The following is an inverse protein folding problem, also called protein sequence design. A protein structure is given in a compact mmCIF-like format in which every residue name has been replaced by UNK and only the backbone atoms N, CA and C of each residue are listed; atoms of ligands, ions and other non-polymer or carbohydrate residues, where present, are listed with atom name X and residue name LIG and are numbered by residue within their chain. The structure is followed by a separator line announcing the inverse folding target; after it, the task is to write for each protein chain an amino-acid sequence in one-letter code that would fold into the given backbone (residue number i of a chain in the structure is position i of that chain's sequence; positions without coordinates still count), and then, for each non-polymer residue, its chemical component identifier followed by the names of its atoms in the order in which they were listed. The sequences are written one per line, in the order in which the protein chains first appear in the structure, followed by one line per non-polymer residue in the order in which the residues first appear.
data_IF_941441622622
#
_entry.id   IF_941441622622
#
_cell.length_a   1.000
_cell.length_b   1.000
_cell.length_c   1.000
_cell.angle_alpha   90.00
_cell.angle_beta   90.00
_cell.angle_gamma   90.00
#
_symmetry.space_group_name_H-M   'P 1'
#
loop_
_entity.id
_entity.type
_entity.pdbx_description
1 polymer ?
#
# COMPACT_ATOMS: atom_id res chain seq x y z
N UNK A 1 27.03 3.23 -7.38
CA UNK A 1 26.28 1.80 -8.22
C UNK A 1 25.31 2.03 -7.94
N UNK A 2 24.61 1.60 -9.15
CA UNK A 2 23.33 1.30 -9.98
C UNK A 2 22.58 -0.11 -9.14
N UNK A 3 21.47 0.37 -9.49
CA UNK A 3 20.18 -0.76 -8.80
C UNK A 3 20.11 -1.55 -10.32
N UNK A 4 20.41 -2.98 -9.27
CA UNK A 4 19.88 -3.96 -10.27
C UNK A 4 18.97 -4.69 -9.98
N UNK A 5 18.08 -4.36 -11.65
CA UNK A 5 16.59 -5.02 -11.84
C UNK A 5 16.44 -6.51 -12.40
N UNK A 6 15.35 -6.77 -12.31
CA UNK A 6 15.39 -8.39 -12.44
C UNK A 6 15.72 -8.84 -14.31
N UNK A 7 16.33 -9.64 -14.43
CA UNK A 7 17.01 -10.39 -15.61
C UNK A 7 15.99 -10.93 -16.59
N UNK A 8 14.44 -10.70 -15.28
CA UNK A 8 13.41 -11.60 -16.52
C UNK A 8 13.12 -10.53 -17.66
N UNK A 9 13.23 -9.19 -17.71
CA UNK A 9 12.58 -8.34 -18.83
C UNK A 9 13.50 -8.16 -19.63
N UNK A 10 13.06 -8.55 -20.70
CA UNK A 10 13.49 -8.19 -22.11
C UNK A 10 14.31 -7.23 -22.13
N UNK A 11 15.49 -6.81 -22.46
CA UNK A 11 16.26 -6.15 -22.82
C UNK A 11 16.87 -6.02 -24.36
N UNK A 12 16.32 -6.85 -24.93
CA UNK A 12 16.24 -6.90 -26.57
C UNK A 12 16.52 -5.45 -27.32
N UNK A 13 17.54 -4.86 -27.81
CA UNK A 13 17.69 -3.85 -28.61
C UNK A 13 16.57 -3.29 -29.29
N UNK A 14 15.89 -2.11 -29.42
CA UNK A 14 15.17 -1.97 -30.30
C UNK A 14 15.40 -2.27 -31.95
N UNK A 15 14.50 -3.01 -32.35
CA UNK A 15 14.99 -3.83 -33.68
C UNK A 15 15.28 -2.50 -34.80
N UNK A 16 15.80 -2.98 -35.65
CA UNK A 16 16.04 -1.91 -36.42
C UNK A 16 14.60 -0.88 -37.46
N UNK A 17 13.64 -1.82 -37.78
CA UNK A 17 12.57 -1.48 -38.00
C UNK A 17 11.78 -0.21 -37.01
N UNK A 18 12.07 -0.44 -35.87
CA UNK A 18 11.17 0.64 -34.79
C UNK A 18 12.57 1.73 -34.59
N UNK A 19 13.16 1.26 -34.99
CA UNK A 19 14.54 2.89 -34.97
C UNK A 19 14.05 3.29 -36.33
N UNK A 20 14.10 3.16 -37.12
CA UNK A 20 14.07 3.64 -38.44
C UNK A 20 12.46 4.56 -38.33
N UNK A 21 11.52 3.70 -37.70
CA UNK A 21 10.70 3.87 -37.73
C UNK A 21 10.48 5.24 -36.73
N UNK A 22 11.13 5.41 -35.90
CA UNK A 22 11.04 6.62 -34.39
C UNK A 22 11.89 7.50 -35.39
N UNK A 23 12.62 7.39 -36.23
CA UNK A 23 13.58 8.38 -37.22
C UNK A 23 12.40 9.32 -37.80
N UNK A 24 12.27 8.40 -38.49
CA UNK A 24 10.98 9.35 -39.55
C UNK A 24 10.18 9.99 -39.09
N UNK A 25 9.36 9.30 -38.06
CA UNK A 25 8.21 9.83 -37.28
C UNK A 25 8.94 11.73 -36.55
N UNK A 26 10.02 11.35 -36.13
CA UNK A 26 10.60 12.54 -35.31
C UNK A 26 11.08 13.64 -36.39
N UNK A 27 11.03 13.04 -37.48
CA UNK A 27 11.21 13.88 -39.39
C UNK A 27 9.85 14.59 -39.60
N UNK A 28 8.69 14.09 -38.99
CA UNK A 28 7.09 14.61 -39.38
C UNK A 28 6.97 13.70 -40.65
N UNK A 29 7.51 12.74 -40.51
CA UNK A 29 6.85 11.74 -41.42
C UNK A 29 6.30 10.63 -41.30
N UNK A 30 4.39 10.73 -41.77
CA UNK A 30 3.62 9.72 -41.26
C UNK A 30 3.87 8.54 -41.79
N UNK A 31 3.75 7.65 -40.64
CA UNK A 31 4.01 5.91 -41.07
C UNK A 31 2.59 5.45 -40.92
N UNK A 32 2.42 4.39 -42.34
CA UNK A 32 1.26 3.54 -42.19
C UNK A 32 1.53 2.24 -41.95
N UNK A 33 1.38 1.67 -40.88
CA UNK A 33 1.24 0.35 -40.55
C UNK A 33 0.55 -0.98 -41.30
N UNK A 34 1.42 -1.39 -42.15
CA UNK A 34 1.00 -2.58 -43.22
C UNK A 34 -0.10 -3.49 -42.00
N UNK A 35 0.15 -4.02 -41.01
CA UNK A 35 -0.71 -4.89 -39.83
C UNK A 35 -1.36 -4.05 -38.95
N UNK A 36 -1.47 -2.69 -39.15
CA UNK A 36 -2.95 -2.19 -38.52
C UNK A 36 -3.94 -3.57 -38.22
N UNK A 37 -3.56 -3.89 -37.23
CA UNK A 37 -4.84 -4.85 -36.62
C UNK A 37 -6.01 -4.10 -35.48
N UNK A 38 -5.88 -2.79 -35.46
CA UNK A 38 -6.59 -2.27 -34.24
C UNK A 38 -8.02 -1.96 -34.94
N UNK A 39 -9.14 -2.59 -34.47
CA UNK A 39 -10.18 -2.51 -35.02
C UNK A 39 -10.73 -1.09 -34.36
N UNK A 40 -10.44 -0.40 -34.01
CA UNK A 40 -10.94 0.81 -33.33
C UNK A 40 -10.22 1.93 -34.61
N UNK A 41 -9.43 2.13 -35.14
CA UNK A 41 -8.76 2.92 -35.74
C UNK A 41 -9.53 2.92 -37.26
N UNK A 42 -10.06 1.71 -37.72
CA UNK A 42 -11.04 1.22 -38.74
C UNK A 42 -12.10 1.69 -38.55
N UNK A 43 -13.00 2.25 -37.51
CA UNK A 43 -13.98 2.72 -37.17
C UNK A 43 -15.39 1.09 -36.63
N UNK A 44 -14.69 0.25 -36.25
CA UNK A 44 -14.86 -1.41 -36.34
C UNK A 44 -15.61 -1.49 -34.81
N UNK A 45 -15.34 -0.46 -33.89
CA UNK A 45 -15.37 -0.43 -32.28
C UNK A 45 -17.13 -0.28 -32.59
N UNK A 46 -17.44 -0.94 -31.39
CA UNK A 46 -19.06 -0.80 -30.89
C UNK A 46 -19.13 0.61 -30.89
N UNK A 47 -20.20 0.94 -30.68
CA UNK A 47 -20.87 2.39 -30.39
C UNK A 47 -20.31 2.97 -29.04
N UNK A 48 -20.50 1.92 -27.75
CA UNK A 48 -20.23 2.05 -26.49
C UNK A 48 -18.92 2.03 -26.24
N UNK A 49 -18.06 2.21 -27.21
CA UNK A 49 -16.72 1.75 -27.06
C UNK A 49 -16.12 2.93 -28.68
N UNK A 50 -16.47 3.96 -28.53
CA UNK A 50 -16.43 4.98 -29.59
C UNK A 50 -15.09 5.64 -29.81
N UNK A 51 -14.34 5.18 -28.70
CA UNK A 51 -12.69 5.95 -28.70
C UNK A 51 -11.87 5.02 -29.44
N UNK A 52 -10.85 5.78 -30.14
CA UNK A 52 -9.61 4.88 -30.74
C UNK A 52 -8.72 4.30 -29.72
N UNK A 53 -8.50 3.31 -29.90
CA UNK A 53 -7.62 2.47 -28.63
C UNK A 53 -6.35 2.81 -28.90
N UNK A 54 -5.41 3.76 -28.02
CA UNK A 54 -4.67 4.17 -28.31
C UNK A 54 -3.57 3.09 -26.77
N UNK A 55 -2.67 2.20 -26.98
CA UNK A 55 -2.02 1.72 -26.46
C UNK A 55 -0.70 2.75 -26.05
N UNK A 56 -0.81 2.98 -24.48
CA UNK A 56 0.26 3.48 -23.33
C UNK A 56 0.47 2.38 -22.40
N UNK A 57 1.55 1.88 -22.28
CA UNK A 57 1.89 0.90 -21.29
C UNK A 57 1.57 1.89 -19.53
N UNK A 58 1.53 2.79 -19.28
CA UNK A 58 1.52 3.80 -18.36
C UNK A 58 -0.19 3.70 -17.83
N UNK A 59 -0.66 3.24 -18.71
CA UNK A 59 -2.51 4.28 -19.03
C UNK A 59 -2.65 5.21 -20.18
N UNK A 60 -3.62 5.70 -19.70
CA UNK A 60 -4.06 6.88 -20.63
C UNK A 60 -3.60 8.16 -20.28
N UNK A 61 -3.23 8.66 -20.97
CA UNK A 61 -2.64 10.29 -20.94
C UNK A 61 -3.36 11.05 -20.16
N UNK A 62 -4.63 10.97 -20.70
CA UNK A 62 -5.60 12.01 -19.64
C UNK A 62 -5.80 11.41 -18.52
N UNK A 63 -6.11 10.35 -18.19
CA UNK A 63 -6.00 9.82 -16.71
C UNK A 63 -4.71 9.81 -16.11
N UNK A 64 -3.73 9.93 -16.39
CA UNK A 64 -2.66 9.88 -15.76
C UNK A 64 -2.46 11.93 -15.09
N UNK A 65 -2.80 12.38 -15.79
CA UNK A 65 -2.63 14.10 -15.88
C UNK A 65 -3.62 14.44 -15.20
N UNK A 66 -5.07 14.58 -14.94
CA UNK A 66 -5.81 14.23 -13.94
C UNK A 66 -5.23 13.81 -12.69
N UNK A 67 -5.06 12.58 -12.66
CA UNK A 67 -4.19 12.01 -11.11
C UNK A 67 -2.63 12.71 -10.79
N UNK A 68 -1.99 13.11 -11.73
CA UNK A 68 -1.07 14.00 -11.48
C UNK A 68 -1.58 15.19 -10.55
N UNK A 69 -2.32 16.17 -11.23
CA UNK A 69 -2.96 17.19 -10.96
C UNK A 69 -3.66 17.24 -9.44
N UNK A 70 -4.33 15.91 -9.62
CA UNK A 70 -5.46 15.14 -7.86
C UNK A 70 -4.48 15.32 -7.17
N UNK A 71 -3.09 14.62 -7.44
CA UNK A 71 -1.78 14.47 -6.21
C UNK A 71 -0.81 15.58 -5.64
N UNK A 72 -0.95 16.48 -6.80
CA UNK A 72 -0.37 17.79 -6.27
C UNK A 72 -1.30 18.50 -5.47
N UNK A 73 -2.18 18.76 -5.89
CA UNK A 73 -3.31 19.76 -4.71
C UNK A 73 -3.46 18.66 -3.69
N UNK A 74 -3.26 17.34 -3.87
CA UNK A 74 -3.06 16.76 -2.42
C UNK A 74 -1.85 16.77 -1.13
N UNK A 75 -1.08 16.74 -1.98
CA UNK A 75 0.03 16.74 -1.56
C UNK A 75 0.31 18.94 -1.01
N UNK A 76 0.04 19.64 -1.65
CA UNK A 76 -0.18 21.28 -1.04
C UNK A 76 -1.09 21.04 0.00
N UNK A 77 -2.41 20.22 0.21
CA UNK A 77 -3.44 20.35 1.17
C UNK A 77 -2.78 19.97 2.29
N UNK A 78 -2.18 18.89 2.24
CA UNK A 78 -1.62 17.75 3.19
C UNK A 78 -0.42 18.36 4.20
N UNK A 79 0.48 19.40 3.28
CA UNK A 79 1.27 19.78 3.83
C UNK A 79 2.72 19.29 3.40
N UNK A 80 2.74 18.44 2.75
CA UNK A 80 3.86 17.20 2.82
C UNK A 80 5.29 17.51 1.73
N UNK A 81 5.30 19.02 1.63
CA UNK A 81 6.51 19.66 0.89
C UNK A 81 7.73 19.34 1.60
N UNK A 82 8.43 18.28 1.81
CA UNK A 82 9.47 18.09 2.00
C UNK A 82 10.85 18.56 1.65
N UNK A 83 11.75 19.00 1.59
CA UNK A 83 12.99 19.32 1.08
C UNK A 83 13.60 18.06 0.31
N UNK A 84 12.98 17.15 -0.69
CA UNK A 84 13.31 16.57 -1.33
C UNK A 84 12.59 15.75 -2.09
N UNK A 85 11.01 16.17 -2.26
CA UNK A 85 9.93 15.67 -2.96
C UNK A 85 10.03 16.35 -4.56
N UNK A 86 10.24 15.23 -5.85
CA UNK A 86 9.94 15.79 -6.96
C UNK A 86 8.72 16.10 -7.22
N UNK A 87 8.69 17.24 -8.51
CA UNK A 87 7.18 17.39 -8.67
C UNK A 87 6.30 16.24 -9.21
N UNK A 88 5.02 15.93 -9.22
CA UNK A 88 4.47 14.77 -9.62
C UNK A 88 3.96 15.73 -11.43
N UNK A 89 5.02 14.19 -11.96
CA UNK A 89 4.44 14.66 -13.48
C UNK A 89 3.58 13.16 -13.61
N UNK A 90 2.65 13.62 -14.69
CA UNK A 90 2.21 12.08 -15.70
C UNK A 90 3.03 11.21 -16.10
N UNK A 91 3.77 11.08 -16.50
CA UNK A 91 4.67 10.45 -16.94
C UNK A 91 5.86 9.70 -16.36
N UNK A 92 5.59 9.68 -14.77
CA UNK A 92 5.80 9.14 -13.49
C UNK A 92 4.86 8.58 -12.86
N UNK A 93 3.89 8.23 -13.57
CA UNK A 93 2.50 7.51 -13.15
C UNK A 93 2.28 6.47 -14.14
N UNK A 94 2.02 4.92 -13.01
CA UNK A 94 1.28 4.02 -13.89
C UNK A 94 0.13 4.05 -13.20
N UNK A 95 -0.94 3.83 -14.49
CA UNK A 95 -2.27 3.12 -13.80
C UNK A 95 -2.61 1.69 -14.15
N UNK A 96 -3.19 1.41 -13.19
CA UNK A 96 -3.15 -0.19 -12.71
C UNK A 96 -4.87 -0.68 -11.96
N UNK A 97 -4.96 -2.04 -11.79
CA UNK A 97 -6.16 -2.22 -11.80
C UNK A 97 -6.45 -2.25 -9.83
N UNK A 98 -5.04 -2.48 -9.09
CA UNK A 98 -5.45 -2.63 -7.45
C UNK A 98 -3.35 -2.01 -7.09
N UNK A 99 -3.15 -2.07 -6.60
CA UNK A 99 -1.73 -1.97 -5.43
C UNK A 99 -1.29 -3.03 -5.25
N UNK A 100 -2.19 -4.26 -5.04
CA UNK A 100 -1.98 -5.87 -5.51
C UNK A 100 -1.09 -6.21 -6.84
N UNK A 101 -1.59 -5.82 -7.87
CA UNK A 101 -1.00 -5.50 -9.01
C UNK A 101 0.31 -4.65 -9.30
N UNK A 102 0.29 -3.72 -8.70
CA UNK A 102 1.79 -2.98 -8.35
C UNK A 102 2.63 -3.92 -7.47
N UNK A 103 2.04 -4.55 -6.72
CA UNK A 103 2.94 -5.31 -6.02
C UNK A 103 3.78 -6.14 -6.84
N UNK A 104 3.04 -6.93 -7.64
CA UNK A 104 3.84 -7.66 -8.32
C UNK A 104 4.44 -7.17 -9.80
N UNK A 105 3.69 -6.34 -10.21
CA UNK A 105 5.42 -5.38 -11.05
C UNK A 105 6.35 -5.21 -10.60
N UNK A 106 6.24 -4.63 -9.51
CA UNK A 106 7.68 -4.13 -8.64
C UNK A 106 8.58 -5.09 -7.99
N UNK A 107 7.72 -6.43 -8.02
CA UNK A 107 8.81 -7.63 -7.57
C UNK A 107 9.18 -8.56 -9.04
N UNK A 108 8.71 -8.28 -9.87
CA UNK A 108 8.47 -8.78 -11.47
C UNK A 108 9.95 -7.90 -11.70
N UNK A 109 9.64 -6.71 -11.58
CA UNK A 109 10.83 -5.18 -12.12
C UNK A 109 12.16 -5.63 -10.95
N UNK A 110 12.30 -5.62 -10.27
CA UNK A 110 13.47 -5.56 -9.10
C UNK A 110 13.73 -6.77 -8.84
N UNK A 111 13.16 -8.22 -8.92
CA UNK A 111 13.83 -9.38 -7.93
C UNK A 111 13.26 -10.51 -9.06
N UNK A 112 14.74 -11.11 -9.61
CA UNK A 112 14.68 -12.58 -9.58
C UNK A 112 14.21 -13.72 -8.82
N UNK A 113 13.85 -14.86 -9.15
CA UNK A 113 13.56 -15.84 -8.27
C UNK A 113 14.54 -16.42 -6.97
N UNK A 114 14.09 -15.99 -5.94
CA UNK A 114 14.69 -16.34 -4.96
C UNK A 114 15.60 -14.85 -4.35
N UNK A 115 15.62 -13.71 -4.99
CA UNK A 115 15.69 -12.44 -4.07
C UNK A 115 14.55 -12.18 -3.07
N UNK A 116 15.44 -11.50 -2.73
CA UNK A 116 14.75 -10.77 -1.55
C UNK A 116 13.87 -9.62 -1.29
N UNK A 117 12.56 -9.60 -0.57
CA UNK A 117 12.05 -7.38 -0.40
C UNK A 117 12.16 -8.15 1.28
N UNK A 118 12.03 -6.50 2.27
CA UNK A 118 11.81 -6.00 3.71
C UNK A 118 10.28 -6.01 3.16
N UNK A 119 9.62 -6.42 4.53
CA UNK A 119 8.64 -6.15 4.96
C UNK A 119 8.28 -6.07 6.55
N UNK A 120 7.14 -5.40 6.58
CA UNK A 120 7.05 -4.87 8.17
C UNK A 120 6.85 -6.32 8.90
N UNK A 121 6.78 -6.69 10.40
CA UNK A 121 5.98 -7.09 11.40
C UNK A 121 5.59 -6.49 12.64
N UNK A 122 4.45 -6.53 13.43
CA UNK A 122 2.94 -6.85 12.60
C UNK A 122 3.22 -6.32 11.24
N UNK A 123 2.26 -7.00 10.17
CA UNK A 123 1.97 -6.15 8.89
C UNK A 123 1.01 -6.79 8.29
N UNK A 124 1.02 -6.05 6.56
CA UNK A 124 -0.30 -6.58 6.00
C UNK A 124 0.00 -8.05 5.10
N UNK A 125 -0.80 -9.20 5.92
CA UNK A 125 -0.61 -10.46 5.14
C UNK A 125 -0.53 -10.55 3.41
N UNK A 126 -0.73 -9.05 2.22
CA UNK A 126 -1.29 -9.80 1.22
C UNK A 126 0.48 -9.51 0.57
N UNK A 127 1.23 -8.75 1.36
CA UNK A 127 2.86 -8.58 1.13
C UNK A 127 3.47 -9.82 0.63
N UNK A 128 3.35 -11.05 1.76
CA UNK A 128 4.05 -12.10 1.63
C UNK A 128 3.73 -13.31 0.49
N UNK A 129 1.78 -13.12 0.39
CA UNK A 129 1.36 -14.02 -0.45
C UNK A 129 1.83 -13.76 -1.82
N UNK A 130 1.90 -12.27 -2.04
CA UNK A 130 1.91 -11.94 -3.32
C UNK A 130 3.83 -11.83 -3.53
N UNK A 131 4.45 -12.09 -2.96
CA UNK A 131 5.69 -12.09 -3.11
C UNK A 131 6.25 -13.43 -2.86
N UNK A 132 5.50 -14.41 -2.69
CA UNK A 132 5.61 -15.78 -2.94
C UNK A 132 4.69 -16.57 -4.32
N UNK A 133 3.94 -15.70 -4.83
CA UNK A 133 3.46 -15.86 -6.11
C UNK A 133 4.34 -15.39 -7.20
N UNK A 134 5.50 -14.56 -6.55
CA UNK A 134 6.22 -14.17 -7.86
C UNK A 134 7.47 -14.74 -7.74
N UNK A 135 7.74 -15.86 -6.39
CA UNK A 135 9.35 -16.56 -6.14
C UNK A 135 9.99 -15.60 -5.46
N UNK A 136 9.57 -14.71 -4.50
CA UNK A 136 10.45 -13.84 -3.55
C UNK A 136 10.27 -13.73 -2.78
N UNK A 137 11.47 -13.77 -2.06
CA UNK A 137 11.62 -14.14 -0.46
C UNK A 137 11.13 -12.32 0.23
N UNK A 138 9.91 -12.63 0.81
CA UNK A 138 9.36 -11.63 2.06
C UNK A 138 10.33 -12.20 3.78
N UNK A 139 11.21 -10.87 3.31
CA UNK A 139 11.81 -11.01 4.89
C UNK A 139 11.33 -10.03 5.56
N UNK A 140 10.86 -10.23 7.25
CA UNK A 140 10.53 -9.66 7.37
C UNK A 140 11.44 -8.34 8.43
N UNK A 141 10.99 -6.99 8.54
CA UNK A 141 11.59 -6.07 9.63
C UNK A 141 10.86 -5.48 10.80
N UNK A 142 11.35 -5.67 11.99
CA UNK A 142 10.40 -5.46 13.16
C UNK A 142 9.60 -4.16 13.56
N UNK A 143 8.46 -4.01 13.82
CA UNK A 143 8.01 -3.03 14.04
C UNK A 143 7.65 -3.29 15.58
N UNK A 144 8.32 -2.74 16.98
CA UNK A 144 8.91 -3.13 17.73
C UNK A 144 7.36 -1.58 18.40
N UNK A 145 6.87 -1.85 19.96
CA UNK A 145 5.91 -1.57 20.57
C UNK A 145 6.52 -1.02 22.08
N UNK A 146 6.49 0.12 22.00
CA UNK A 146 7.15 0.53 23.34
C UNK A 146 6.17 2.28 24.05
N UNK A 147 5.22 1.84 23.92
CA UNK A 147 3.67 2.75 23.48
C UNK A 147 3.42 3.61 22.13
N UNK A 148 4.72 3.61 21.19
CA UNK A 148 4.37 3.99 19.63
C UNK A 148 5.10 2.76 19.06
N UNK A 149 4.63 2.47 18.03
CA UNK A 149 5.08 1.51 16.99
C UNK A 149 5.90 2.13 16.51
N UNK A 150 7.42 1.69 16.36
CA UNK A 150 8.79 2.10 15.72
C UNK A 150 9.42 1.07 15.01
N UNK A 151 9.64 1.65 13.85
CA UNK A 151 10.89 0.42 13.00
C UNK A 151 12.34 0.33 13.84
N UNK A 152 12.40 -0.83 13.67
CA UNK A 152 13.67 -1.20 14.39
C UNK A 152 14.61 -1.22 13.10
N UNK A 153 15.35 0.04 13.02
CA UNK A 153 15.95 0.49 12.04
C UNK A 153 17.41 -0.33 12.37
N UNK A 154 17.99 -1.12 13.32
CA UNK A 154 18.49 -1.94 13.80
C UNK A 154 18.64 -2.97 13.39
N UNK A 155 17.79 -3.51 13.58
CA UNK A 155 17.62 -5.26 13.41
C UNK A 155 17.54 -4.91 12.03
N UNK A 156 16.71 -4.08 10.84
CA UNK A 156 16.50 -4.15 9.69
C UNK A 156 18.23 -3.60 8.88
N UNK A 157 18.77 -2.96 9.49
CA UNK A 157 20.47 -2.86 9.31
C UNK A 157 21.12 -4.52 9.16
N UNK A 158 21.02 -4.93 10.49
CA UNK A 158 21.49 -6.55 10.68
C UNK A 158 21.11 -7.31 9.49
N UNK A 159 19.43 -7.25 9.28
CA UNK A 159 19.70 -8.33 8.12
C UNK A 159 20.25 -8.20 6.90
N UNK A 160 19.81 -6.49 6.50
CA UNK A 160 20.92 -6.30 5.32
C UNK A 160 22.27 -6.84 5.37
N UNK A 161 22.65 -6.82 6.05
CA UNK A 161 24.40 -7.08 6.54
C UNK A 161 24.27 -8.60 5.90
N UNK A 162 23.25 -9.22 7.05
CA UNK A 162 23.19 -10.91 7.07
C UNK A 162 22.95 -11.29 5.43
N UNK A 163 21.98 -10.89 4.90
CA UNK A 163 22.20 -11.36 3.31
C UNK A 163 22.79 -10.94 2.26
N UNK A 164 23.93 -9.77 2.54
CA UNK A 164 24.64 -9.60 2.27
C UNK A 164 25.87 -10.46 2.08
N UNK A 165 26.53 -10.82 3.14
CA UNK A 165 27.31 -11.56 3.84
C UNK A 165 27.02 -13.37 3.25
N UNK A 166 25.86 -13.57 2.97
CA UNK A 166 25.15 -14.86 2.53
C UNK A 166 25.39 -14.83 1.18
N UNK A 167 25.46 -13.98 0.68
CA UNK A 167 25.95 -13.71 -1.20
C UNK A 167 24.55 -13.47 -1.48
N UNK A 168 23.65 -12.86 -0.72
CA UNK A 168 22.16 -12.87 -1.06
C UNK A 168 21.73 -11.42 -1.39
N UNK A 169 20.65 -10.84 -1.92
CA UNK A 169 20.30 -9.64 -2.20
C UNK A 169 18.78 -8.94 -1.75
N UNK A 170 18.41 -7.70 -1.18
CA UNK A 170 17.72 -7.31 -0.76
C UNK A 170 17.76 -6.59 -1.71
N UNK A 171 15.96 -6.76 -2.48
CA UNK A 171 15.77 -5.64 -4.03
C UNK A 171 15.30 -4.44 -3.22
N UNK A 172 14.01 -4.73 -2.27
CA UNK A 172 13.46 -3.64 -2.18
C UNK A 172 13.04 -3.41 -0.81
N UNK A 173 12.77 -2.16 0.14
CA UNK A 173 12.36 -2.45 1.33
C UNK A 173 10.78 -2.03 1.17
N UNK A 174 9.81 -2.88 1.92
CA UNK A 174 8.18 -2.00 1.46
C UNK A 174 7.86 -1.62 2.82
N UNK A 175 7.38 -0.40 2.65
CA UNK A 175 6.45 0.31 3.91
C UNK A 175 5.42 0.87 3.91
N UNK A 176 4.79 0.25 4.73
CA UNK A 176 3.05 0.53 4.56
C UNK A 176 3.33 2.18 5.64
N UNK A 177 2.20 3.12 5.02
CA UNK A 177 2.19 4.50 6.02
C UNK A 177 0.72 4.99 5.69
N UNK A 178 0.13 4.51 6.59
CA UNK A 178 0.22 4.49 7.71
C UNK A 178 -0.17 2.60 7.65
N UNK A 179 0.78 2.23 8.68
CA UNK A 179 0.64 0.48 8.45
C UNK A 179 -0.53 0.29 8.86
N UNK A 180 -0.90 -1.01 8.29
CA UNK A 180 -1.78 -1.94 8.58
C UNK A 180 -1.33 -3.18 9.20
N UNK A 181 -1.57 -3.78 10.70
CA UNK A 181 -2.76 -3.12 11.34
C UNK A 181 -2.17 -2.17 12.91
N UNK A 182 -1.31 -1.92 12.90
CA UNK A 182 -0.95 -1.09 13.86
C UNK A 182 -1.48 0.41 13.31
N UNK A 183 -1.70 0.96 12.67
CA UNK A 183 -1.66 2.15 12.50
C UNK A 183 -0.69 3.37 12.51
N UNK A 184 0.56 2.97 12.41
CA UNK A 184 1.78 4.08 13.09
C UNK A 184 1.89 4.71 11.80
N UNK A 185 2.35 5.96 11.71
CA UNK A 185 2.98 6.18 10.15
C UNK A 185 4.66 6.01 10.51
N UNK A 186 4.80 5.96 9.67
CA UNK A 186 6.72 6.01 9.42
C UNK A 186 6.88 7.91 9.57
N UNK A 187 7.54 7.66 10.91
CA UNK A 187 7.66 8.84 11.34
C UNK A 187 9.26 9.53 10.39
N UNK A 188 9.80 11.04 10.65
CA UNK A 188 10.78 11.77 9.86
C UNK A 188 11.59 10.82 10.03
N UNK A 189 12.01 10.72 11.78
CA UNK A 189 13.59 10.06 12.04
C UNK A 189 13.87 8.65 11.43
N UNK A 190 12.80 7.87 11.39
CA UNK A 190 12.52 6.17 11.32
C UNK A 190 12.66 6.26 9.59
N UNK A 191 11.97 7.48 8.68
CA UNK A 191 12.09 7.51 7.18
C UNK A 191 13.60 8.48 6.94
N UNK A 192 13.98 9.21 7.38
CA UNK A 192 16.18 9.84 7.00
C UNK A 192 16.63 7.99 7.59
N UNK A 193 16.55 7.27 8.46
CA UNK A 193 17.20 5.48 8.76
C UNK A 193 16.82 5.03 7.73
N UNK A 194 15.46 4.63 6.97
CA UNK A 194 15.13 3.47 6.23
C UNK A 194 15.74 4.19 4.70
N UNK A 195 15.53 5.48 4.34
CA UNK A 195 16.08 6.24 3.05
C UNK A 195 17.78 5.77 3.38
N UNK A 196 18.06 6.34 4.10
CA UNK A 196 19.91 6.21 4.64
C UNK A 196 20.05 4.77 3.98
N UNK A 197 19.55 3.58 4.48
CA UNK A 197 19.69 2.20 4.51
C UNK A 197 19.66 1.83 3.01
N UNK A 198 18.74 2.68 2.65
CA UNK A 198 18.23 1.38 1.48
C UNK A 198 19.36 2.32 0.56
N UNK A 199 19.66 3.50 0.19
CA UNK A 199 20.43 4.55 -0.33
C UNK A 199 21.81 3.59 -0.27
N UNK A 200 22.15 3.47 0.84
CA UNK A 200 23.91 2.89 1.25
C UNK A 200 23.86 1.65 0.18
N UNK A 201 22.75 0.70 0.23
CA UNK A 201 22.66 -0.88 -0.49
C UNK A 201 21.96 -1.37 -1.62
N UNK A 202 21.65 0.18 -2.33
CA UNK A 202 21.07 0.26 -3.60
C UNK A 202 19.78 -0.94 -3.03
N UNK A 203 19.04 -0.57 -2.52
CA UNK A 203 17.10 -1.05 -1.94
C UNK A 203 16.56 0.30 -2.39
N UNK A 204 15.45 -0.53 -3.36
CA UNK A 204 14.48 0.07 -3.82
C UNK A 204 13.32 0.57 -2.51
N UNK A 205 12.33 2.14 -2.43
CA UNK A 205 11.44 1.70 -1.95
C UNK A 205 10.00 1.74 -2.09
N UNK A 206 9.16 0.59 -1.35
CA UNK A 206 8.37 0.49 -2.33
C UNK A 206 6.91 1.07 -1.15
N UNK A 207 6.19 2.22 -1.06
CA UNK A 207 5.65 3.20 0.00
C UNK A 207 4.39 2.73 -0.59
N UNK A 208 3.67 1.91 0.58
CA UNK A 208 1.86 1.82 0.36
C UNK A 208 1.66 2.75 1.22
N UNK A 209 0.83 3.86 0.98
CA UNK A 209 0.37 4.88 1.36
C UNK A 209 -1.28 4.80 1.27
N UNK A 210 -1.70 3.53 0.59
CA UNK A 210 -3.61 3.65 0.56
C UNK A 210 -4.26 4.81 1.97
N UNK A 211 -3.61 4.29 3.02
CA UNK A 211 -4.24 4.58 4.12
C UNK A 211 -3.71 6.17 4.51
N UNK A 212 -2.71 6.86 4.43
CA UNK A 212 -2.47 8.03 4.25
C UNK A 212 -3.36 9.13 4.83
N UNK A 213 -4.42 9.14 4.30
CA UNK A 213 -5.56 10.17 4.68
C UNK A 213 -6.31 10.28 5.13
N UNK A 214 -6.23 9.11 6.25
CA UNK A 214 -6.65 8.61 7.28
C UNK A 214 -6.36 8.75 8.77
N UNK A 215 -5.86 10.49 9.48
CA UNK A 215 -5.40 10.13 10.34
C UNK A 215 -6.33 10.28 11.54
N UNK A 216 -6.17 9.24 12.55
CA UNK A 216 -6.82 9.21 13.80
C UNK A 216 -6.90 10.11 15.32
N UNK A 217 -5.52 10.93 15.00
CA UNK A 217 -5.46 11.73 15.71
C UNK A 217 -4.42 12.68 15.11
N UNK A 218 -4.03 13.75 15.44
CA UNK A 218 -2.95 14.84 14.98
C UNK A 218 -1.70 14.44 15.04
N UNK A 219 -0.97 13.97 13.99
CA UNK A 219 0.67 13.54 13.80
C UNK A 219 1.30 14.43 13.23
N UNK A 220 2.41 15.18 14.02
CA UNK A 220 2.96 16.49 13.47
C UNK A 220 3.57 15.73 12.67
N UNK A 221 4.39 16.31 11.74
CA UNK A 221 5.61 16.09 10.80
C UNK A 221 5.17 14.33 10.06
N UNK A 222 4.44 14.02 9.73
CA UNK A 222 3.85 13.01 8.87
C UNK A 222 4.03 13.56 7.77
N UNK A 223 4.73 12.50 6.69
CA UNK A 223 5.04 12.51 5.45
C UNK A 223 4.33 11.74 4.45
N UNK A 224 4.46 12.14 3.46
CA UNK A 224 4.25 11.00 2.81
C UNK A 224 5.79 10.65 2.41
N UNK A 225 6.22 9.17 1.54
CA UNK A 225 7.38 8.66 0.84
C UNK A 225 6.64 9.32 -0.50
N UNK A 226 6.05 9.16 -0.73
CA UNK A 226 5.57 9.72 -2.60
C UNK A 226 6.72 10.73 -3.01
N UNK A 227 7.25 11.04 -4.33
CA UNK A 227 8.09 11.76 -4.98
C UNK A 227 9.57 12.11 -4.09
N UNK A 228 9.98 10.74 -3.06
CA UNK A 228 11.10 10.95 -2.28
C UNK A 228 12.24 10.79 -3.31
N UNK A 229 13.66 11.49 -3.47
CA UNK A 229 14.55 11.62 -5.11
C UNK A 229 15.89 11.19 -4.56
N UNK A 230 15.99 11.04 -3.45
CA UNK A 230 17.29 10.29 -3.06
C UNK A 230 17.76 8.99 -3.25
N UNK A 231 16.45 8.37 -3.30
CA UNK A 231 16.44 7.20 -3.53
C UNK A 231 15.49 6.59 -4.54
N UNK A 232 15.96 5.25 -5.03
CA UNK A 232 14.39 4.83 -6.42
C UNK A 232 13.23 4.59 -5.29
N UNK A 233 12.23 5.13 -5.65
CA UNK A 233 11.34 5.31 -4.61
C UNK A 233 9.92 4.43 -5.37
N UNK A 234 9.26 3.61 -5.71
CA UNK A 234 7.47 3.06 -5.89
C UNK A 234 6.90 3.49 -5.32
N UNK A 235 5.77 4.62 -4.94
CA UNK A 235 5.20 5.07 -4.32
C UNK A 235 3.54 4.55 -4.93
N UNK A 236 2.95 3.44 -3.72
CA UNK A 236 1.60 2.83 -4.29
C UNK A 236 0.31 3.85 -3.33
N UNK A 237 -0.85 4.30 -4.19
CA UNK A 237 -1.90 4.53 -3.60
C UNK A 237 -2.99 3.98 -4.09
N UNK A 238 -4.74 4.52 -4.19
CA UNK A 238 -5.41 3.81 -4.61
C UNK A 238 -6.78 4.39 -4.13
N UNK A 239 -8.16 3.97 -5.09
CA UNK A 239 -9.21 4.83 -5.19
C UNK A 239 -9.87 3.75 -4.10
N UNK A 240 -9.58 2.14 -3.78
CA UNK A 240 -10.11 1.15 -3.00
C UNK A 240 -10.57 2.04 -1.33
N UNK A 241 -9.94 2.59 -1.21
CA UNK A 241 -9.57 3.41 0.50
C UNK A 241 -10.35 4.62 0.37
N UNK A 242 -10.11 5.61 -0.40
CA UNK A 242 -9.93 6.87 -0.47
C UNK A 242 -11.46 6.99 -1.08
N UNK A 243 -11.91 6.37 -1.67
CA UNK A 243 -13.30 6.13 -2.21
C UNK A 243 -14.34 5.45 -0.83
N UNK A 244 -13.83 4.73 0.17
CA UNK A 244 -14.36 3.88 1.02
C UNK A 244 -14.85 2.79 -0.06
N UNK A 245 -14.75 2.28 -1.30
CA UNK A 245 -15.18 1.62 -2.47
C UNK A 245 -14.20 0.10 -3.00
N UNK A 246 -13.60 -0.93 -2.35
CA UNK A 246 -12.94 -1.78 -2.68
C UNK A 246 -13.16 -2.52 -3.89
N UNK A 247 -14.59 -2.45 -4.29
CA UNK A 247 -14.81 -2.77 -6.01
C UNK A 247 -14.42 -1.93 -6.81
N UNK A 248 -13.76 -0.09 -6.53
CA UNK A 248 -13.17 0.63 -7.82
C UNK A 248 -12.41 0.31 -8.46
N UNK A 249 -11.29 -0.70 -7.80
CA UNK A 249 -10.31 -0.99 -8.91
C UNK A 249 -9.58 -0.27 -9.18
N UNK A 250 -8.97 0.80 -9.19
CA UNK A 250 -7.70 1.69 -9.75
C UNK A 250 -6.98 2.02 -8.49
N UNK A 251 -5.37 2.07 -8.86
CA UNK A 251 -4.70 1.73 -8.40
C UNK A 251 -3.82 2.61 -9.12
N UNK A 252 -2.55 2.78 -8.36
CA UNK A 252 -1.43 3.67 -9.50
C UNK A 252 -0.08 3.27 -8.59
N UNK A 253 1.14 3.41 -9.11
CA UNK A 253 2.49 3.40 -8.84
C UNK A 253 2.89 4.80 -9.33
N UNK A 254 3.58 5.90 -8.37
CA UNK A 254 4.10 6.62 -8.34
C UNK A 254 5.98 6.59 -8.61
N UNK A 255 6.45 6.29 -10.04
CA UNK A 255 8.23 6.54 -9.50
C UNK A 255 8.57 7.73 -9.19
N UNK A 256 9.71 7.54 -8.28
CA UNK A 256 10.88 8.81 -7.82
C UNK A 256 11.60 8.31 -7.63
N UNK A 257 12.70 9.30 -7.49
CA UNK A 257 14.38 8.72 -7.23
C UNK A 257 15.42 9.34 -7.88
N UNK A 258 16.68 8.93 -8.01
CA UNK A 258 17.76 9.32 -9.12
C UNK A 258 17.46 9.76 -10.21
N UNK A 259 17.61 10.64 -11.27
CA UNK A 259 17.14 10.63 -11.86
C UNK A 259 17.28 9.45 -13.62
N UNK A 260 18.75 9.02 -13.71
CA UNK A 260 18.88 7.73 -13.98
C UNK A 260 18.50 6.38 -13.90
N UNK A 261 18.40 6.42 -12.60
CA UNK A 261 17.89 4.94 -11.83
C UNK A 261 16.21 5.11 -12.07
N UNK A 262 15.64 6.47 -11.62
CA UNK A 262 14.20 6.40 -11.91
C UNK A 262 13.79 6.23 -13.33
N UNK A 263 14.80 6.68 -14.66
CA UNK A 263 14.51 6.37 -15.88
C UNK A 263 14.49 4.97 -16.45
N UNK A 264 15.53 3.99 -15.89
CA UNK A 264 15.56 2.78 -16.42
C UNK A 264 14.48 2.27 -15.39
N UNK A 265 14.87 2.59 -14.28
CA UNK A 265 13.26 1.54 -14.04
C UNK A 265 11.67 1.35 -14.55
N UNK A 266 11.67 2.88 -14.99
CA UNK A 266 10.75 3.21 -15.90
C UNK A 266 10.53 2.30 -16.93
N UNK A 267 11.64 2.65 -17.90
CA UNK A 267 12.01 1.84 -19.05
C UNK A 267 11.16 0.33 -19.13
N UNK A 268 11.63 -0.39 -17.64
CA UNK A 268 11.51 -1.55 -17.97
C UNK A 268 10.27 -1.96 -17.14
N UNK A 269 9.87 -0.96 -16.40
CA UNK A 269 8.46 -1.35 -15.63
C UNK A 269 7.45 -0.81 -16.97
N UNK A 270 7.72 -0.14 -18.23
CA UNK A 270 6.92 -0.33 -19.72
C UNK A 270 6.65 -1.66 -20.22
N UNK A 271 7.90 -2.05 -19.94
CA UNK A 271 7.72 -3.24 -20.74
C UNK A 271 6.78 -4.20 -19.61
N UNK A 272 6.78 -4.21 -18.16
CA UNK A 272 6.33 -5.37 -17.55
C UNK A 272 4.13 -4.79 -17.96
N UNK A 273 4.22 -3.39 -18.04
CA UNK A 273 3.04 -2.91 -18.27
C UNK A 273 2.16 -3.30 -19.38
N UNK A 274 3.13 -3.26 -20.15
CA UNK A 274 2.87 -3.61 -22.13
C UNK A 274 2.09 -5.59 -22.15
N UNK A 275 2.88 -6.16 -21.19
CA UNK A 275 2.43 -7.30 -20.97
C UNK A 275 1.19 -7.39 -20.73
N UNK A 276 0.73 -6.70 -19.83
CA UNK A 276 -0.46 -6.88 -18.80
C UNK A 276 -1.72 -5.56 -19.29
N UNK A 277 -0.92 -5.37 -20.59
CA UNK A 277 -2.03 -3.96 -21.08
C UNK A 277 -2.65 -3.28 -20.06
N UNK A 278 -2.94 -2.06 -20.57
CA UNK A 278 -3.71 -0.95 -19.72
C UNK A 278 -5.41 -1.21 -19.38
N UNK A 279 -5.23 -0.19 -18.36
CA UNK A 279 -6.72 -0.64 -17.58
C UNK A 279 -8.02 0.15 -18.79
N UNK A 280 -9.01 -0.89 -18.66
CA UNK A 280 -10.58 -0.83 -19.35
C UNK A 280 -10.55 0.69 -19.35
N UNK A 281 -11.28 0.69 -20.89
CA UNK A 281 -11.79 2.21 -21.36
C UNK A 281 -12.83 2.67 -20.18
N UNK A 282 -13.77 2.02 -19.89
CA UNK A 282 -14.92 2.48 -19.03
C UNK A 282 -14.57 3.04 -17.86
N UNK A 283 -13.35 2.32 -17.13
CA UNK A 283 -12.69 2.97 -15.94
C UNK A 283 -11.93 4.51 -15.53
N UNK A 284 -11.24 3.62 -16.81
CA UNK A 284 -10.46 4.97 -17.47
C UNK A 284 -11.90 6.71 -17.78
N UNK A 285 -12.53 6.31 -18.35
CA UNK A 285 -13.85 7.33 -18.76
C UNK A 285 -14.79 7.93 -16.91
N UNK A 286 -14.39 6.69 -16.18
CA UNK A 286 -15.23 7.06 -14.83
C UNK A 286 -14.06 7.76 -14.01
N UNK A 287 -13.23 7.47 -14.26
CA UNK A 287 -11.94 8.05 -13.09
C UNK A 287 -11.67 9.62 -12.92
N UNK A 288 -11.99 10.60 -13.83
CA UNK A 288 -11.93 11.50 -13.41
C UNK A 288 -12.72 12.44 -12.48
N UNK A 289 -14.39 11.81 -12.39
CA UNK A 289 -15.57 11.66 -11.80
C UNK A 289 -15.13 11.34 -10.14
N UNK A 290 -14.66 10.05 -10.29
CA UNK A 290 -14.38 9.35 -9.10
C UNK A 290 -13.09 9.72 -8.24
N UNK A 291 -12.03 11.04 -8.94
CA UNK A 291 -11.12 11.70 -8.12
C UNK A 291 -11.48 12.84 -7.27
N UNK A 292 -12.79 13.03 -8.08
CA UNK A 292 -13.40 14.83 -7.65
C UNK A 292 -14.26 14.10 -5.96
N UNK A 293 -14.73 12.81 -6.16
CA UNK A 293 -15.74 12.12 -5.03
C UNK A 293 -14.69 12.33 -3.89
N UNK A 294 -13.08 11.34 -4.21
CA UNK A 294 -12.16 11.69 -2.90
C UNK A 294 -12.70 12.18 -1.83
N UNK A 295 -12.26 13.78 -2.01
CA UNK A 295 -12.24 14.76 -0.59
C UNK A 295 -13.40 14.94 0.14
N UNK A 296 -14.69 14.23 -0.44
CA UNK A 296 -16.35 14.31 0.00
C UNK A 296 -16.59 12.73 0.82
N UNK A 297 -15.66 12.09 0.34
CA UNK A 297 -16.13 10.03 0.88
C UNK A 297 -14.83 10.19 2.39
N UNK A 298 -13.15 10.53 1.96
CA UNK A 298 -12.57 10.69 2.78
C UNK A 298 -13.03 11.27 4.42
N UNK A 299 -13.70 12.57 4.33
CA UNK A 299 -14.18 13.31 4.76
C UNK A 299 -15.47 12.50 5.93
N UNK A 300 -16.18 11.52 4.94
CA UNK A 300 -17.57 10.77 5.76
C UNK A 300 -16.47 9.74 6.80
N UNK A 301 -15.73 8.99 6.65
CA UNK A 301 -14.82 8.09 6.64
C UNK A 301 -14.27 8.32 7.95
N UNK A 302 -13.78 9.71 7.88
CA UNK A 302 -12.82 10.08 8.88
C UNK A 302 -13.81 10.68 10.21
N UNK A 303 -15.00 11.03 9.97
CA UNK A 303 -15.92 11.19 11.07
C UNK A 303 -16.20 10.28 11.24
N UNK A 304 -16.77 8.94 10.60
CA UNK A 304 -16.80 7.76 11.06
C UNK A 304 -15.85 7.04 12.23
N UNK A 305 -14.55 6.87 11.72
CA UNK A 305 -13.81 6.60 12.69
C UNK A 305 -13.26 7.14 13.94
N UNK A 306 -13.51 8.31 13.81
CA UNK A 306 -13.67 9.47 15.06
C UNK A 306 -14.19 8.98 15.80
N UNK A 307 -15.52 9.09 15.40
CA UNK A 307 -16.81 9.13 16.41
C UNK A 307 -16.97 7.44 16.47
N UNK A 308 -16.28 6.57 16.40
CA UNK A 308 -16.23 5.27 17.00
C UNK A 308 -14.94 4.77 17.93
N UNK A 309 -13.89 5.32 17.47
CA UNK A 309 -12.69 5.61 18.78
C UNK A 309 -13.18 6.20 19.72
N UNK A 310 -13.43 7.46 19.74
CA UNK A 310 -14.22 8.05 20.92
C UNK A 310 -15.29 7.14 21.79
N UNK A 311 -15.69 6.44 20.89
CA UNK A 311 -16.86 5.52 21.93
C UNK A 311 -15.87 4.51 22.42
N UNK A 312 -15.04 3.72 21.67
CA UNK A 312 -13.93 2.81 22.28
C UNK A 312 -13.32 3.23 23.58
N UNK A 313 -12.96 4.66 23.27
CA UNK A 313 -12.40 5.21 24.95
C UNK A 313 -13.25 5.35 25.86
N UNK A 314 -14.42 5.52 25.87
CA UNK A 314 -15.09 5.84 26.80
C UNK A 314 -15.50 4.30 27.66
N UNK A 315 -15.94 3.56 26.45
CA UNK A 315 -16.23 1.88 27.00
C UNK A 315 -15.08 1.80 27.41
N UNK A 316 -13.72 1.76 27.00
CA UNK A 316 -12.77 1.21 27.61
C UNK A 316 -12.45 1.47 29.26
N UNK A 317 -12.47 3.22 29.22
CA UNK A 317 -12.45 4.07 30.53
C UNK A 317 -13.49 4.32 31.77
N UNK A 318 -14.52 3.08 32.00
CA UNK A 318 -15.19 3.12 32.40
C UNK A 318 -14.69 2.79 34.22
N UNK A 319 -15.50 2.91 35.10
CA UNK A 319 -15.53 3.02 36.41
C UNK A 319 -14.94 1.37 36.72
N UNK A 320 -13.92 0.62 37.05
CA UNK A 320 -13.65 -0.42 37.34
C UNK A 320 -12.34 -0.85 36.77
N UNK A 321 -11.88 -0.42 35.40
CA UNK A 321 -10.90 -0.82 34.73
C UNK A 321 -11.54 -1.67 33.51
N UNK A 322 -11.03 -1.62 32.26
CA UNK A 322 -11.09 -2.40 31.54
C UNK A 322 -10.09 -3.76 31.50
N UNK A 323 -10.06 -5.25 31.52
CA UNK A 323 -9.34 -6.00 30.92
C UNK A 323 -8.46 -6.19 29.63
N UNK A 324 -9.53 -5.34 28.51
CA UNK A 324 -8.85 -4.88 27.70
C UNK A 324 -8.21 -3.45 27.44
N UNK A 325 -7.06 -3.09 26.64
CA UNK A 325 -6.65 -1.73 26.39
C UNK A 325 -6.61 -1.60 24.50
N UNK A 326 -6.60 -0.52 24.15
CA UNK A 326 -6.20 -0.30 22.66
C UNK A 326 -4.82 0.18 22.61
N UNK A 327 -4.11 -0.14 21.63
CA UNK A 327 -2.72 -0.29 21.24
C UNK A 327 -2.90 1.59 20.81
N UNK A 328 -2.28 2.41 20.96
CA UNK A 328 -1.59 3.60 20.03
C UNK A 328 -1.89 3.47 18.71
N UNK A 329 -2.69 3.79 17.62
CA UNK A 329 -2.82 3.86 16.40
C UNK A 329 -3.19 5.08 15.79
N UNK A 330 -2.40 5.79 14.92
CA UNK A 330 -2.35 7.33 14.62
C UNK A 330 -3.06 7.63 13.03
N UNK A 331 -3.02 6.44 12.63
CA UNK A 331 -3.76 6.15 11.18
C UNK A 331 -4.37 5.43 10.29
N UNK A 332 -5.02 4.89 9.49
CA UNK A 332 -5.88 3.87 9.18
C UNK A 332 -7.46 3.87 9.83
N UNK A 333 -7.76 2.62 9.18
CA UNK A 333 -9.33 2.34 10.36
C UNK A 333 -9.52 1.16 11.23
N UNK A 334 -8.70 0.75 11.08
CA UNK A 334 -8.12 -0.41 12.31
C UNK A 334 -7.53 0.05 13.38
N UNK A 335 -8.31 -0.98 14.81
CA UNK A 335 -7.04 -0.69 15.69
C UNK A 335 -6.31 -2.14 16.56
N UNK A 336 -5.81 -2.21 17.12
CA UNK A 336 -5.31 -3.06 17.61
C UNK A 336 -6.01 -3.07 19.48
N UNK A 337 -6.73 -4.20 19.63
CA UNK A 337 -7.14 -4.19 21.12
C UNK A 337 -6.06 -4.95 21.71
N UNK A 338 -5.18 -5.05 23.33
CA UNK A 338 -4.60 -6.28 23.63
C UNK A 338 -5.36 -6.53 25.16
N UNK A 339 -5.21 -7.84 25.28
CA UNK A 339 -6.26 -8.61 26.26
C UNK A 339 -4.99 -9.40 27.08
N UNK A 340 -5.23 -10.07 28.09
CA UNK A 340 -4.35 -11.15 28.87
C UNK A 340 -3.70 -11.85 27.77
N UNK A 341 -2.49 -12.05 27.67
CA UNK A 341 -1.91 -13.27 26.96
C UNK A 341 -2.17 -14.59 27.32
N UNK A 342 -2.69 -14.98 28.79
CA UNK A 342 -3.65 -16.35 29.28
C UNK A 342 -4.80 -16.60 28.32
N UNK A 343 -5.27 -15.53 27.82
CA UNK A 343 -6.38 -15.70 26.87
C UNK A 343 -6.55 -16.21 25.31
N UNK A 344 -6.89 -17.31 25.48
CA UNK A 344 -6.06 -18.04 24.16
C UNK A 344 -7.18 -17.38 22.89
N UNK A 345 -6.41 -16.70 21.64
CA UNK A 345 -7.34 -16.33 20.61
C UNK A 345 -8.29 -17.14 19.97
N UNK A 346 -7.83 -18.11 19.88
CA UNK A 346 -9.15 -18.88 19.18
C UNK A 346 -10.12 -19.45 19.70
N UNK A 347 -10.20 -19.35 21.12
CA UNK A 347 -11.17 -19.65 22.09
C UNK A 347 -11.82 -18.07 21.99
N UNK A 348 -11.39 -17.48 22.14
CA UNK A 348 -11.74 -15.95 22.22
C UNK A 348 -12.87 -15.59 20.89
N UNK A 349 -12.14 -16.34 19.98
CA UNK A 349 -13.01 -16.12 18.04
C UNK A 349 -14.40 -17.00 18.57
N UNK A 350 -13.83 -18.09 18.66
CA UNK A 350 -14.65 -19.45 18.84
C UNK A 350 -16.14 -18.68 19.70
N UNK A 351 -15.73 -18.31 21.13
CA UNK A 351 -16.84 -17.75 21.89
C UNK A 351 -17.55 -16.66 20.94
N UNK A 352 -17.37 -15.75 20.84
CA UNK A 352 -17.94 -14.51 20.17
C UNK A 352 -18.57 -14.97 18.68
N UNK A 353 -18.14 -15.84 17.82
CA UNK A 353 -19.00 -16.67 17.11
C UNK A 353 -20.16 -16.91 16.94
N UNK A 354 -19.73 -17.84 18.31
CA UNK A 354 -21.23 -19.19 18.81
C UNK A 354 -21.70 -18.10 19.86
N UNK A 355 -21.59 -17.28 20.33
CA UNK A 355 -22.24 -16.64 21.49
C UNK A 355 -22.89 -15.36 21.11
N UNK A 356 -21.92 -14.68 20.22
CA UNK A 356 -22.52 -13.42 19.80
C UNK A 356 -22.71 -13.52 17.79
N UNK A 357 -22.06 -14.54 17.63
CA UNK A 357 -22.47 -14.24 15.94
C UNK A 357 -21.60 -13.04 15.62
N UNK A 358 -20.08 -12.91 16.21
CA UNK A 358 -19.26 -12.20 15.50
C UNK A 358 -18.01 -12.77 14.75
N UNK A 359 -17.29 -12.26 14.00
CA UNK A 359 -15.81 -12.43 13.25
C UNK A 359 -15.08 -11.76 13.84
N UNK A 360 -14.23 -12.41 14.53
CA UNK A 360 -12.71 -11.55 15.23
C UNK A 360 -11.97 -11.52 13.95
N UNK A 361 -11.14 -10.74 14.03
CA UNK A 361 -9.47 -11.09 13.68
C UNK A 361 -8.63 -11.35 14.42
N UNK A 362 -8.13 -12.38 15.08
CA UNK A 362 -7.04 -12.82 16.15
C UNK A 362 -5.77 -12.08 15.78
N UNK A 363 -4.92 -11.54 16.00
CA UNK A 363 -3.31 -10.92 16.05
C UNK A 363 -2.45 -12.20 15.46
N UNK A 364 -2.59 -13.36 15.53
CA UNK A 364 -1.66 -13.84 14.61
C UNK A 364 -2.04 -13.92 13.33
N UNK A 365 -2.94 -13.22 12.52
CA UNK A 365 -3.65 -12.98 10.79
C UNK A 365 -2.50 -11.79 10.65
N UNK A 366 -1.72 -11.11 11.48
CA UNK A 366 -1.07 -9.82 11.25
C UNK A 366 0.18 -9.94 11.87
N UNK A 367 0.95 -11.86 11.82
CA UNK A 367 2.18 -11.54 12.87
C UNK A 367 2.61 -11.14 14.12
N UNK A 368 1.55 -10.62 15.05
CA UNK A 368 1.75 -10.62 16.36
C UNK A 368 2.36 -11.45 17.34
N UNK A 369 3.44 -11.12 18.28
CA UNK A 369 4.29 -12.33 18.60
C UNK A 369 4.37 -12.71 19.80
N UNK A 370 2.72 -12.51 20.43
CA UNK A 370 2.00 -13.65 21.31
C UNK A 370 0.78 -13.34 20.88
N UNK A 371 0.10 -14.37 21.87
CA UNK A 371 -1.77 -14.21 22.36
C UNK A 371 -1.89 -12.76 23.28
N UNK A 372 -3.12 -12.41 22.82
CA UNK A 372 -3.63 -11.67 23.40
C UNK A 372 -3.77 -10.06 22.57
N UNK A 373 -4.27 -10.57 21.44
CA UNK A 373 -4.39 -9.64 20.58
C UNK A 373 -5.60 -9.78 19.61
N UNK A 374 -6.66 -8.61 19.27
CA UNK A 374 -7.62 -8.83 18.23
C UNK A 374 -7.33 -7.71 17.05
N UNK A 375 -7.89 -7.05 16.12
CA UNK A 375 -7.87 -6.00 15.66
C UNK A 375 -9.32 -5.81 15.33
N UNK A 376 -9.51 -4.81 15.67
CA UNK A 376 -11.38 -3.88 15.77
C UNK A 376 -11.25 -2.85 14.60
N UNK A 377 -12.49 -3.18 13.62
CA UNK A 377 -12.73 -2.40 12.43
C UNK A 377 -13.62 -1.11 12.96
N UNK A 378 -13.22 0.02 12.80
CA UNK A 378 -13.63 1.38 13.13
C UNK A 378 -14.70 2.50 12.12
N UNK A 379 -15.29 1.14 11.30
CA UNK A 379 -15.67 1.46 10.06
C UNK A 379 -17.61 1.26 10.29
N UNK A 380 -17.65 0.30 11.22
CA UNK A 380 -19.07 0.07 11.34
C UNK A 380 -20.15 1.02 11.54
N UNK A 381 -21.31 0.88 11.43
CA UNK A 381 -22.42 1.57 12.36
C UNK A 381 -22.20 1.58 13.96
N UNK A 382 -22.28 3.22 14.25
CA UNK A 382 -21.85 3.60 15.61
C UNK A 382 -22.81 2.54 16.39
N UNK A 383 -23.99 1.96 16.57
CA UNK A 383 -24.48 0.69 16.94
C UNK A 383 -24.31 -0.53 17.09
N UNK A 384 -23.90 -1.27 15.73
CA UNK A 384 -23.31 -1.67 15.82
C UNK A 384 -21.83 -2.37 16.16
N UNK A 385 -21.29 -1.02 15.99
CA UNK A 385 -19.64 -1.15 16.79
C UNK A 385 -19.82 -1.16 17.96
N UNK A 386 -20.38 -0.41 18.68
CA UNK A 386 -20.83 -0.37 19.90
C UNK A 386 -20.94 -2.00 20.78
N UNK A 387 -22.12 -2.76 19.81
CA UNK A 387 -22.86 -3.68 20.29
C UNK A 387 -21.20 -5.29 20.16
N UNK A 388 -20.75 -5.02 18.97
CA UNK A 388 -19.38 -5.47 18.74
C UNK A 388 -18.37 -5.45 20.04
N UNK A 389 -17.51 -4.34 20.44
CA UNK A 389 -17.50 -3.54 21.48
C UNK A 389 -17.51 -4.57 22.95
N UNK A 390 -18.80 -4.22 23.35
CA UNK A 390 -19.38 -4.67 24.45
C UNK A 390 -19.64 -6.23 24.41
N UNK A 391 -19.66 -6.89 23.09
CA UNK A 391 -19.40 -8.30 23.56
C UNK A 391 -18.36 -8.89 23.22
N UNK A 392 -17.27 -8.22 22.55
CA UNK A 392 -15.43 -8.37 22.95
C UNK A 392 -15.00 -8.01 24.70
N UNK A 393 -15.33 -7.28 24.86
CA UNK A 393 -15.43 -6.70 26.32
C UNK A 393 -16.15 -8.01 27.68
N UNK A 394 -17.49 -8.43 27.33
CA UNK A 394 -17.69 -9.34 27.82
C UNK A 394 -17.28 -10.62 28.14
N UNK A 395 -16.76 -11.08 26.74
CA UNK A 395 -15.97 -12.36 26.06
C UNK A 395 -15.17 -12.34 26.93
N UNK A 396 -14.04 -11.16 26.87
CA UNK A 396 -12.60 -11.33 27.79
C UNK A 396 -12.88 -11.52 29.04
N UNK A 397 -13.68 -10.59 29.55
CA UNK A 397 -13.85 -10.98 31.13
C UNK A 397 -14.47 -12.65 31.22
N UNK A 398 -15.08 -12.84 30.86
CA UNK A 398 -15.58 -14.19 31.27
C UNK A 398 -14.35 -15.11 31.23
N UNK A 399 -13.43 -15.35 29.70
CA UNK A 399 -12.44 -16.19 29.80
C UNK A 399 -11.00 -15.91 31.01
N UNK A 400 -11.24 -14.93 31.49
CA UNK A 400 -9.79 -14.27 32.22
C UNK A 400 -10.38 -14.91 33.63
N UNK A 401 -11.91 -14.56 33.96
CA UNK A 401 -12.26 -14.88 35.58
C UNK A 401 -12.40 -16.35 35.60
N UNK A 402 -12.64 -17.32 34.49
CA UNK A 402 -12.50 -18.47 34.26
C UNK A 402 -13.56 -19.23 34.44
N UNK A 403 -13.98 -20.45 34.73
CA UNK A 403 -15.74 -20.95 34.93
C UNK A 403 -15.87 -20.93 36.53
N UNK A 404 -17.22 -20.07 36.59
CA UNK A 404 -17.22 -20.20 37.99
C UNK A 404 -17.10 -21.45 38.60
N UNK A 405 -16.76 -21.61 39.42
CA UNK A 405 -16.47 -22.83 40.64
C UNK A 405 -17.54 -23.10 41.15
N UNK A 406 -18.38 -24.16 40.62
CA UNK A 406 -19.19 -25.03 41.22
C UNK A 406 -19.45 -24.98 42.81
N UNK A 407 -20.06 -24.23 42.99
CA UNK A 407 -20.16 -24.18 44.89
C UNK A 407 -20.08 -25.83 45.36
#
# INVERSE_FOLDING_TARGET
MAYQFSHRIDESPVNPVAREAARLKAQGISLSAMNDSNPTHWGLAPSALPQEYTADPRGDVSARTGLARFLRERREKEHTDDAGSGPVSENSLYILSSTSQAYMWLFMLLCDPGDAVLGPKPGYPLIESIARLASVEAVPYTLFYDGQWNIDLEAMEGIIHRYASEGKKIKAAVLINPNNPTGSYVRKREREGVIRLCRENNIAVIADEVFFGYPLMPVPDRGRIAGESRVLTFALDGLSKALAAPHAKIGWIQVSGPRDDAGEAMRRLDIIADDFLPLSQFQISAFPGLLNEVPSRTEIVLRRIQENLETLHRLLGQEGGSTVDVLNAEGGWNVLLKFPASVDEDTLALELLNSCHIVPQPGYFFDMPSNGYVTLSLLPDPEVFRTHVHALLAAVDRLVQGPALEP
#
